data_IF_005468530019
#
_entry.id   IF_005468530019
#
_cell.length_a   1.000
_cell.length_b   1.000
_cell.length_c   1.000
_cell.angle_alpha   90.00
_cell.angle_beta   90.00
_cell.angle_gamma   90.00
#
_symmetry.space_group_name_H-M   'P 1'
#
loop_
_entity.id
_entity.type
_entity.pdbx_description
1 polymer ?
#
# COMPACT_ATOMS: atom_id res chain seq x y z
N UNK A 1 8.82 28.83 5.78
CA UNK A 1 8.80 30.14 4.29
C UNK A 1 8.32 28.83 3.14
N UNK A 2 7.48 29.38 3.33
CA UNK A 2 6.42 28.60 1.63
C UNK A 2 7.70 28.32 0.59
N UNK A 3 7.92 26.79 0.10
CA UNK A 3 8.53 26.72 -0.81
C UNK A 3 7.90 27.21 -2.30
N UNK A 4 8.75 28.00 -3.11
CA UNK A 4 8.76 28.91 -4.66
C UNK A 4 7.92 27.66 -5.10
N UNK A 5 8.77 26.62 -5.10
CA UNK A 5 8.36 25.34 -6.06
C UNK A 5 6.59 24.74 -5.78
N UNK A 6 6.65 24.96 -4.98
CA UNK A 6 5.35 24.42 -3.98
C UNK A 6 3.91 25.46 -4.54
N UNK A 7 4.42 26.71 -4.56
CA UNK A 7 3.11 28.03 -4.70
C UNK A 7 2.28 27.73 -5.94
N UNK A 8 1.04 27.64 -5.66
CA UNK A 8 -0.30 27.40 -7.05
C UNK A 8 -0.74 25.86 -6.53
N UNK A 9 0.40 25.05 -6.34
CA UNK A 9 -0.06 23.56 -6.10
C UNK A 9 -1.19 23.38 -4.55
N UNK A 10 -1.67 22.46 -4.52
CA UNK A 10 -2.53 22.45 -3.65
C UNK A 10 -2.15 21.32 -2.73
N UNK A 11 -1.79 21.81 -1.36
CA UNK A 11 -0.64 20.97 -0.56
C UNK A 11 -2.06 19.68 0.07
N UNK A 12 -2.85 19.89 0.18
CA UNK A 12 -4.13 18.77 0.57
C UNK A 12 -4.09 17.96 -0.01
N UNK A 13 -3.88 17.82 -1.28
CA UNK A 13 -3.78 16.61 -2.40
C UNK A 13 -2.26 15.82 -2.38
N UNK A 14 -2.03 14.61 -2.82
CA UNK A 14 -1.08 14.03 -2.89
C UNK A 14 -0.41 14.90 -4.66
N UNK A 15 0.64 14.98 -5.00
CA UNK A 15 1.56 15.53 -6.01
C UNK A 15 2.27 14.74 -6.30
N UNK A 16 3.29 15.10 -7.70
CA UNK A 16 4.66 14.60 -8.01
C UNK A 16 5.63 15.01 -6.87
N UNK A 17 5.69 16.14 -6.06
CA UNK A 17 6.94 16.72 -5.08
C UNK A 17 6.67 15.95 -4.00
N UNK A 18 5.57 15.26 -3.67
CA UNK A 18 5.66 14.07 -2.90
C UNK A 18 5.98 13.10 -2.63
N UNK A 19 6.77 13.12 -3.63
CA UNK A 19 7.35 11.37 -4.13
C UNK A 19 9.09 11.86 -4.51
N UNK A 20 9.37 13.66 -4.53
CA UNK A 20 11.03 13.36 -5.15
C UNK A 20 11.70 13.03 -3.89
N UNK A 21 11.45 13.03 -2.42
CA UNK A 21 12.12 12.62 -1.61
C UNK A 21 12.07 11.10 -1.03
N UNK A 22 11.58 10.81 -2.28
CA UNK A 22 11.14 9.00 -1.84
C UNK A 22 11.98 8.31 -2.72
N UNK A 23 12.71 7.48 -1.87
CA UNK A 23 13.80 6.65 -2.48
C UNK A 23 13.36 5.74 -4.08
N UNK A 24 12.48 5.30 -3.84
CA UNK A 24 11.85 4.46 -5.45
C UNK A 24 11.15 5.38 -6.18
N UNK A 25 11.17 6.34 -5.54
CA UNK A 25 10.35 7.96 -6.42
C UNK A 25 8.68 7.27 -6.57
N UNK A 26 8.08 5.53 -6.24
CA UNK A 26 6.90 5.57 -6.08
C UNK A 26 6.08 5.35 -4.45
N UNK A 27 4.89 4.98 -4.26
CA UNK A 27 4.47 4.41 -3.22
C UNK A 27 3.44 3.52 -3.48
N UNK A 28 3.12 3.08 -2.82
CA UNK A 28 1.97 1.46 -3.05
C UNK A 28 1.14 1.89 -1.42
N UNK A 29 -0.29 2.13 -1.70
CA UNK A 29 -1.05 2.61 -1.33
C UNK A 29 -2.44 1.58 -1.72
N UNK A 30 -3.51 1.39 -0.63
CA UNK A 30 -4.97 0.76 -0.59
C UNK A 30 -5.90 1.66 -0.80
N UNK A 31 -6.90 1.72 -1.76
CA UNK A 31 -8.21 2.71 -1.84
C UNK A 31 -9.03 2.23 -0.92
N UNK A 32 -8.91 3.44 0.35
CA UNK A 32 -10.09 3.59 1.23
C UNK A 32 -11.35 3.40 0.23
N UNK A 33 -11.51 5.10 -0.22
CA UNK A 33 -12.95 5.30 -0.73
C UNK A 33 -12.45 6.67 -2.04
N UNK A 34 -13.06 6.38 -3.33
CA UNK A 34 -13.34 7.17 -3.96
C UNK A 34 -14.49 7.95 -3.75
N UNK A 35 -14.65 9.33 -4.25
CA UNK A 35 -15.61 10.24 -4.54
C UNK A 35 -15.59 11.17 -5.00
N UNK A 36 -16.89 11.85 -5.82
CA UNK A 36 -16.40 13.38 -6.73
C UNK A 36 -16.77 14.80 -4.98
N UNK A 37 -15.50 14.90 -5.39
CA UNK A 37 -15.72 16.23 -4.67
C UNK A 37 -15.52 17.71 -5.48
N UNK A 38 -16.13 18.33 -4.62
CA UNK A 38 -15.64 19.98 -5.33
C UNK A 38 -13.93 20.61 -5.07
N UNK A 39 -12.60 20.34 -5.47
CA UNK A 39 -11.87 20.75 -5.15
C UNK A 39 -11.27 22.53 -5.61
N UNK A 40 -10.65 23.17 -4.78
CA UNK A 40 -10.22 24.83 -5.21
C UNK A 40 -8.98 24.13 -5.57
N UNK A 41 -8.66 24.92 -7.03
CA UNK A 41 -7.48 24.92 -7.38
C UNK A 41 -7.28 26.05 -7.73
N UNK A 42 -6.19 27.27 -7.38
CA UNK A 42 -6.28 28.82 -7.92
C UNK A 42 -7.39 29.88 -8.02
N UNK A 43 -7.86 29.22 -6.68
CA UNK A 43 -9.12 29.97 -6.07
C UNK A 43 -10.40 29.71 -7.22
N UNK A 44 -10.37 28.18 -8.05
CA UNK A 44 -11.64 28.33 -8.68
C UNK A 44 -12.20 27.02 -7.99
N UNK A 45 -13.28 26.35 -7.91
CA UNK A 45 -13.98 25.42 -7.32
C UNK A 45 -14.20 24.59 -9.27
N UNK A 46 -13.39 22.99 -9.05
CA UNK A 46 -13.16 22.46 -10.19
C UNK A 46 -14.16 20.96 -8.86
N UNK A 47 -15.04 20.43 -10.00
CA UNK A 47 -15.30 19.28 -9.53
C UNK A 47 -14.38 17.49 -10.21
N UNK A 48 -13.86 17.18 -9.15
CA UNK A 48 -12.59 16.11 -9.50
C UNK A 48 -13.05 14.84 -8.65
N UNK A 49 -13.01 14.06 -9.12
CA UNK A 49 -12.72 12.55 -8.29
C UNK A 49 -11.48 12.40 -7.82
N UNK A 50 -11.49 12.05 -6.38
CA UNK A 50 -10.77 12.07 -5.35
C UNK A 50 -10.49 10.55 -4.75
N UNK A 51 -9.62 9.85 -4.63
CA UNK A 51 -9.14 8.67 -4.03
C UNK A 51 -8.57 9.17 -2.52
N UNK A 52 -9.64 8.32 -1.66
CA UNK A 52 -8.23 8.28 -0.22
C UNK A 52 -7.88 7.13 0.36
N UNK A 53 -6.91 6.87 0.61
CA UNK A 53 -6.20 5.75 1.08
C UNK A 53 -6.49 5.42 2.47
N UNK A 54 -6.06 4.16 2.88
CA UNK A 54 -6.49 3.47 4.38
C UNK A 54 -4.89 4.26 4.97
N UNK A 55 -3.52 4.09 3.96
CA UNK A 55 -2.60 4.75 4.33
C UNK A 55 -2.28 6.03 4.96
N UNK A 56 -1.65 6.55 6.09
CA UNK A 56 -1.55 8.16 6.23
C UNK A 56 -0.55 9.03 5.34
N UNK A 57 -1.62 9.12 4.18
CA UNK A 57 -0.84 9.79 3.12
C UNK A 57 -2.17 10.66 2.41
N UNK A 58 -1.49 11.71 1.81
CA UNK A 58 -2.73 12.83 1.05
C UNK A 58 -3.26 12.10 0.00
N UNK A 59 -4.79 12.45 -0.05
CA UNK A 59 -5.73 11.79 -0.98
C UNK A 59 -5.35 12.39 -2.07
N UNK A 60 -5.33 11.62 -3.76
CA UNK A 60 -5.11 11.72 -4.96
C UNK A 60 -5.90 12.19 -5.49
N UNK A 61 -6.43 13.41 -6.28
CA UNK A 61 -7.09 13.72 -7.80
C UNK A 61 -6.52 12.65 -8.70
N UNK A 62 -7.67 11.82 -9.42
CA UNK A 62 -7.80 11.24 -10.35
C UNK A 62 -8.29 12.15 -11.57
N UNK A 63 -7.18 12.19 -12.34
CA UNK A 63 -7.54 12.63 -13.91
C UNK A 63 -7.79 11.27 -14.94
N UNK A 64 -8.26 11.55 -15.90
CA UNK A 64 -8.83 10.57 -16.95
C UNK A 64 -7.54 9.59 -16.90
N UNK A 65 -6.36 9.89 -17.29
CA UNK A 65 -5.35 8.98 -17.04
C UNK A 65 -5.76 7.62 -16.08
N UNK A 66 -5.64 8.35 -15.00
CA UNK A 66 -5.37 7.61 -14.05
C UNK A 66 -6.56 6.75 -13.66
N UNK A 67 -8.00 7.46 -14.10
CA UNK A 67 -8.97 6.48 -13.95
C UNK A 67 -8.57 5.52 -14.80
N UNK A 68 -9.16 5.62 -16.15
CA UNK A 68 -8.22 4.34 -17.44
C UNK A 68 -7.41 3.59 -16.63
N UNK A 69 -6.29 3.39 -16.28
CA UNK A 69 -5.56 2.92 -15.76
C UNK A 69 -6.02 2.03 -14.75
N UNK A 70 -6.73 2.49 -13.94
CA UNK A 70 -7.27 2.05 -12.68
C UNK A 70 -8.45 0.81 -13.54
N UNK A 71 -8.82 1.41 -14.18
CA UNK A 71 -10.20 0.06 -15.03
C UNK A 71 -9.85 -0.58 -15.55
N UNK A 72 -8.65 -0.45 -16.32
CA UNK A 72 -7.81 -1.65 -17.36
C UNK A 72 -7.05 -2.51 -16.31
N UNK A 73 -6.49 -2.11 -15.01
CA UNK A 73 -5.87 -3.46 -13.93
C UNK A 73 -6.93 -4.04 -13.16
N UNK A 74 -7.58 -3.32 -12.84
CA UNK A 74 -8.66 -4.32 -11.97
C UNK A 74 -9.99 -4.39 -12.92
N UNK A 75 -9.95 -4.32 -14.47
CA UNK A 75 -10.91 -4.59 -15.21
C UNK A 75 -12.58 -3.99 -14.75
N UNK A 76 -12.55 -3.02 -14.10
CA UNK A 76 -13.75 -2.29 -13.46
C UNK A 76 -13.83 -0.81 -13.44
N UNK A 77 -14.55 -0.67 -13.95
CA UNK A 77 -15.14 1.03 -13.80
C UNK A 77 -16.27 1.07 -12.46
N UNK A 78 -16.41 0.44 -11.69
CA UNK A 78 -16.86 0.76 -10.22
C UNK A 78 -16.14 0.99 -9.03
N UNK A 79 -16.17 2.14 -8.77
CA UNK A 79 -15.92 2.71 -7.68
C UNK A 79 -15.79 1.89 -6.35
N UNK A 80 -16.87 1.21 -6.04
CA UNK A 80 -16.99 0.65 -4.99
C UNK A 80 -16.42 -0.99 -5.01
N UNK A 81 -15.74 -1.48 -6.02
CA UNK A 81 -15.16 -2.42 -6.61
C UNK A 81 -13.74 -2.62 -6.44
N UNK A 82 -13.45 -1.12 -6.39
CA UNK A 82 -12.22 -0.62 -6.31
C UNK A 82 -11.31 -0.31 -4.81
N UNK A 83 -12.27 -0.26 -3.80
CA UNK A 83 -11.88 -0.26 -2.33
C UNK A 83 -11.69 -1.22 -1.68
N UNK A 84 -10.19 -1.50 -1.11
CA UNK A 84 -9.61 -2.32 -0.66
C UNK A 84 -8.69 -3.04 -1.50
N UNK A 85 -8.60 -2.33 -3.02
CA UNK A 85 -7.13 -2.34 -4.02
C UNK A 85 -6.18 -1.22 -3.80
N UNK A 86 -4.96 -2.33 -3.94
CA UNK A 86 -4.04 -1.94 -3.60
C UNK A 86 -3.50 -1.02 -5.08
N UNK A 87 -2.49 -0.35 -5.01
CA UNK A 87 -1.99 0.71 -6.52
C UNK A 87 -0.96 1.18 -6.43
N UNK A 88 0.40 0.93 -7.43
CA UNK A 88 1.54 2.13 -7.07
C UNK A 88 1.48 3.42 -7.68
N UNK A 89 1.69 4.58 -7.17
CA UNK A 89 1.71 5.83 -7.52
C UNK A 89 2.92 5.93 -7.66
N UNK A 90 3.63 6.62 -9.07
CA UNK A 90 4.42 7.30 -9.35
C UNK A 90 4.37 8.66 -9.72
N UNK A 91 5.33 9.12 -10.17
CA UNK A 91 4.92 10.47 -11.29
C UNK A 91 5.85 9.86 -12.78
N UNK A 92 5.91 10.93 -13.98
CA UNK A 92 6.19 11.04 -14.81
C UNK A 92 6.38 12.04 -15.73
N UNK A 93 7.46 12.39 -16.29
CA UNK A 93 7.18 13.19 -17.36
C UNK A 93 6.34 13.13 -18.82
N UNK A 94 5.54 14.79 -18.24
CA UNK A 94 4.39 14.70 -19.45
C UNK A 94 5.03 16.32 -20.46
N UNK A 95 4.49 16.06 -21.26
CA UNK A 95 4.68 17.19 -21.82
C UNK A 95 3.30 17.76 -22.54
N UNK A 96 3.02 19.07 -21.33
CA UNK A 96 1.53 19.30 -21.74
C UNK A 96 1.85 20.63 -21.88
N UNK A 97 0.91 21.21 -23.12
CA UNK A 97 1.20 23.30 -23.47
C UNK A 97 2.34 23.36 -23.54
N UNK A 98 3.48 22.31 -24.74
CA UNK A 98 4.86 23.16 -24.92
C UNK A 98 6.04 22.94 -23.48
N UNK A 99 5.51 22.78 -22.00
CA UNK A 99 6.37 22.42 -21.02
C UNK A 99 6.33 21.09 -20.72
N UNK A 100 7.64 20.56 -20.08
CA UNK A 100 7.36 19.43 -19.55
C UNK A 100 7.21 19.81 -18.17
N UNK A 101 6.12 18.58 -17.59
CA UNK A 101 5.74 18.91 -16.41
C UNK A 101 5.68 17.54 -15.74
N UNK A 102 5.75 16.87 -14.05
CA UNK A 102 5.47 16.11 -14.06
C UNK A 102 4.27 15.62 -13.31
N UNK A 103 3.64 14.33 -13.24
CA UNK A 103 2.74 14.26 -13.72
C UNK A 103 2.50 12.81 -12.96
N UNK A 104 1.70 12.68 -11.47
CA UNK A 104 1.16 11.62 -11.26
C UNK A 104 0.72 10.18 -12.14
N UNK A 105 0.92 9.20 -11.76
CA UNK A 105 0.90 8.38 -12.34
C UNK A 105 0.36 6.89 -11.87
N UNK A 106 -0.94 6.89 -11.71
CA UNK A 106 -0.93 5.03 -11.20
C UNK A 106 -0.36 4.06 -12.20
N UNK A 107 0.59 3.18 -11.63
CA UNK A 107 1.28 2.19 -12.98
C UNK A 107 0.07 1.25 -12.89
N UNK A 108 0.70 0.59 -13.73
CA UNK A 108 -0.24 -0.44 -14.75
C UNK A 108 0.15 -1.62 -14.27
N UNK A 109 0.55 -1.77 -12.98
CA UNK A 109 1.17 -3.22 -12.55
C UNK A 109 0.59 -3.28 -11.07
N UNK A 110 -0.20 -4.30 -10.79
CA UNK A 110 -1.20 -4.84 -9.42
C UNK A 110 0.52 -5.20 -8.38
N UNK A 111 0.15 -4.14 -7.22
CA UNK A 111 1.00 -4.60 -6.73
C UNK A 111 1.05 -5.75 -5.70
N UNK A 112 2.01 -7.10 -5.19
CA UNK A 112 2.02 -7.82 -4.81
C UNK A 112 1.62 -7.27 -3.31
N UNK A 113 0.91 -8.24 -2.87
CA UNK A 113 0.54 -7.63 -1.46
C UNK A 113 1.95 -7.52 -0.38
N UNK A 114 2.15 -7.03 0.61
CA UNK A 114 3.42 -6.74 1.33
C UNK A 114 3.66 -8.28 1.61
N UNK A 115 4.88 -9.10 1.31
CA UNK A 115 5.27 -10.22 1.82
C UNK A 115 6.04 -9.74 3.63
N UNK A 116 4.77 -9.52 4.47
CA UNK A 116 5.51 -10.11 5.73
C UNK A 116 6.11 -10.50 5.76
N UNK A 117 7.79 -10.19 6.05
CA UNK A 117 8.84 -11.58 6.18
C UNK A 117 8.43 -12.23 6.94
N UNK A 118 8.36 -13.67 6.71
CA UNK A 118 7.74 -15.29 7.62
C UNK A 118 8.72 -14.89 8.81
N UNK A 119 7.73 -14.75 9.02
CA UNK A 119 8.41 -14.75 10.81
C UNK A 119 9.45 -15.94 11.23
N UNK A 120 10.95 -15.59 11.86
CA UNK A 120 11.66 -16.40 12.30
C UNK A 120 11.39 -17.63 13.59
N UNK A 121 11.89 -18.74 13.33
CA UNK A 121 11.19 -19.67 14.22
C UNK A 121 12.80 -19.36 15.50
N UNK A 122 12.59 -19.30 17.13
CA UNK A 122 13.31 -18.84 17.57
C UNK A 122 14.38 -19.86 17.94
N UNK A 123 14.10 -21.40 18.04
CA UNK A 123 14.86 -21.63 17.75
C UNK A 123 16.15 -22.72 16.85
N UNK A 124 15.46 -22.49 15.79
CA UNK A 124 16.45 -23.29 14.30
C UNK A 124 16.59 -21.84 13.77
N UNK A 125 16.04 -20.60 13.63
CA UNK A 125 16.11 -19.65 13.04
C UNK A 125 15.18 -19.50 11.55
N UNK A 126 14.95 -21.08 11.29
CA UNK A 126 14.63 -20.68 10.07
C UNK A 126 13.14 -19.88 9.80
N UNK A 127 12.55 -19.81 8.25
CA UNK A 127 11.22 -18.71 8.04
C UNK A 127 10.21 -20.15 8.70
N UNK A 128 9.30 -19.60 9.19
CA UNK A 128 8.02 -20.18 9.95
C UNK A 128 7.08 -20.88 8.58
N UNK A 129 6.66 -21.36 8.25
CA UNK A 129 5.87 -21.50 7.00
C UNK A 129 3.88 -22.18 7.78
N UNK A 130 3.25 -21.76 6.79
CA UNK A 130 2.05 -22.47 6.67
C UNK A 130 2.05 -24.01 7.24
N UNK A 131 1.34 -23.99 8.48
CA UNK A 131 1.33 -25.27 9.44
C UNK A 131 -0.03 -25.72 9.96
N UNK A 132 -0.53 -26.85 9.86
CA UNK A 132 -2.01 -27.05 10.55
C UNK A 132 -3.35 -26.30 10.27
N UNK A 133 -3.02 -26.03 8.95
CA UNK A 133 -3.99 -25.25 8.49
C UNK A 133 -3.74 -23.59 8.78
N UNK A 134 -2.68 -23.26 9.56
CA UNK A 134 -2.46 -21.72 9.74
C UNK A 134 -1.58 -21.75 8.97
N UNK A 135 -1.79 -19.75 8.63
CA UNK A 135 -0.91 -18.69 8.07
C UNK A 135 0.12 -18.91 8.93
N UNK A 136 1.47 -18.44 8.94
CA UNK A 136 3.01 -18.27 9.24
C UNK A 136 2.83 -17.41 10.53
N UNK A 137 2.07 -16.34 10.07
CA UNK A 137 1.94 -15.06 11.20
C UNK A 137 0.86 -15.71 12.49
N UNK A 138 -0.10 -16.44 12.09
CA UNK A 138 -0.84 -16.91 12.91
C UNK A 138 -0.40 -18.55 13.70
N UNK A 139 0.45 -19.06 12.95
CA UNK A 139 1.67 -20.16 13.65
C UNK A 139 2.43 -19.32 14.77
N UNK A 140 3.02 -18.51 14.58
CA UNK A 140 4.11 -17.79 15.31
C UNK A 140 3.39 -17.41 16.11
N UNK A 141 1.77 -16.69 16.00
CA UNK A 141 1.03 -16.38 17.58
C UNK A 141 0.74 -17.53 18.23
N UNK A 142 0.57 -18.41 17.23
CA UNK A 142 -0.12 -20.00 18.66
C UNK A 142 1.18 -20.27 19.28
N UNK A 143 2.40 -20.37 18.81
CA UNK A 143 3.47 -21.02 19.35
C UNK A 143 3.78 -20.30 20.66
N UNK A 144 4.31 -18.55 20.47
CA UNK A 144 4.43 -18.06 20.87
C UNK A 144 3.44 -17.70 22.74
N UNK A 145 2.08 -18.06 22.38
CA UNK A 145 1.47 -18.17 23.51
C UNK A 145 0.94 -19.57 24.10
N UNK A 146 1.71 -20.39 23.44
CA UNK A 146 1.53 -21.80 24.10
C UNK A 146 3.34 -22.35 24.83
N UNK A 147 4.05 -21.98 24.14
CA UNK A 147 5.70 -22.09 24.23
C UNK A 147 6.56 -20.66 24.41
N UNK A 148 5.91 -19.43 24.66
CA UNK A 148 6.43 -18.34 25.02
C UNK A 148 7.32 -17.80 23.94
N UNK A 149 7.44 -18.49 22.78
CA UNK A 149 8.52 -18.39 21.57
C UNK A 149 7.98 -18.45 20.15
N UNK A 150 7.99 -18.16 19.13
CA UNK A 150 7.85 -18.21 18.13
C UNK A 150 8.35 -19.10 17.27
N UNK A 151 8.24 -20.32 17.03
CA UNK A 151 7.99 -21.88 16.60
C UNK A 151 7.94 -22.18 15.18
N UNK A 152 8.37 -23.14 14.50
CA UNK A 152 8.00 -23.35 13.21
C UNK A 152 6.97 -25.27 13.64
N UNK A 153 6.80 -25.38 12.67
CA UNK A 153 6.25 -26.58 12.87
C UNK A 153 6.82 -27.84 13.31
N UNK A 154 7.97 -28.10 13.12
CA UNK A 154 8.84 -28.88 13.71
C UNK A 154 9.89 -29.09 15.22
N UNK A 155 9.77 -27.59 15.28
CA UNK A 155 10.53 -27.34 16.89
C UNK A 155 9.47 -27.10 17.64
N UNK A 156 8.22 -26.31 17.19
CA UNK A 156 6.57 -26.69 17.90
C UNK A 156 5.99 -28.39 18.67
N UNK A 157 6.49 -29.32 17.53
CA UNK A 157 6.28 -30.71 18.09
C UNK A 157 7.24 -30.98 18.75
N UNK A 158 8.85 -30.45 18.63
CA UNK A 158 9.52 -30.57 19.67
C UNK A 158 9.36 -30.26 20.70
N UNK A 159 8.74 -29.37 20.88
CA UNK A 159 8.23 -28.37 22.33
C UNK A 159 7.36 -28.82 22.76
N UNK A 160 6.23 -29.79 22.17
CA UNK A 160 5.24 -30.24 22.82
C UNK A 160 5.49 -31.72 23.59
N UNK A 161 6.04 -32.60 22.72
CA UNK A 161 6.86 -33.49 23.12
C UNK A 161 7.67 -33.45 24.43
N UNK A 162 8.40 -32.40 24.45
CA UNK A 162 9.36 -32.08 26.23
C UNK A 162 8.06 -31.99 27.40
N UNK A 163 6.79 -30.80 26.86
CA UNK A 163 5.80 -31.19 27.57
C UNK A 163 5.49 -32.09 28.04
N UNK A 164 5.21 -32.93 27.21
CA UNK A 164 4.37 -34.19 27.47
C UNK A 164 5.31 -34.96 28.29
N UNK A 165 6.53 -35.16 28.46
CA UNK A 165 7.52 -35.82 28.91
C UNK A 165 8.10 -35.71 29.96
N UNK A 166 7.72 -33.99 30.92
CA UNK A 166 7.48 -33.79 32.42
C UNK A 166 6.49 -33.85 33.00
N UNK A 167 5.61 -34.58 32.54
CA UNK A 167 4.04 -34.12 33.27
C UNK A 167 3.50 -35.72 33.34
#
# INVERSE_FOLDING_TARGET
>A
MPDIMLMGKNPNYLGSWDLYDVPSQEITVTIKNIVDEQVINNGQKEGCTVAYFEENCKPMILNLTNKKTLAKLYKTKDSAKLVGKRITVGYEKVKAFGKISDALRIKNIVPSAPTVAAPKCADCGCDIAAAFGMAPDVMAAYTTKNYGRQLCADCAKKAKAAQEAEG
#
